data_IF_496982990230
#
_entry.id   IF_496982990230
#
_cell.length_a   1.000
_cell.length_b   1.000
_cell.length_c   1.000
_cell.angle_alpha   90.00
_cell.angle_beta   90.00
_cell.angle_gamma   90.00
#
_symmetry.space_group_name_H-M   'P 1'
#
loop_
_entity.id
_entity.type
_entity.pdbx_description
1 polymer ?
#
# COMPACT_ATOMS: atom_id res chain seq x y z
N UNK A 1 2.43 2.93 80.78
CA UNK A 1 1.24 3.04 79.88
C UNK A 1 2.33 4.31 79.38
N UNK A 2 2.65 3.72 77.96
CA UNK A 2 3.49 4.54 76.94
C UNK A 2 3.48 3.64 75.71
N UNK A 3 2.73 4.00 74.74
CA UNK A 3 2.91 3.70 73.35
C UNK A 3 3.57 4.44 72.73
N UNK A 4 4.61 4.20 72.12
CA UNK A 4 5.26 4.62 70.72
C UNK A 4 5.56 3.83 69.75
N UNK A 5 4.57 4.29 68.73
CA UNK A 5 4.56 3.47 67.33
C UNK A 5 6.19 3.30 67.00
N UNK A 6 6.30 2.46 65.99
CA UNK A 6 7.34 1.93 65.07
C UNK A 6 6.97 2.36 63.89
N UNK A 7 7.60 2.72 62.89
CA UNK A 7 6.84 2.81 61.41
C UNK A 7 7.14 1.94 60.55
N UNK A 8 5.91 1.36 59.89
CA UNK A 8 5.79 0.28 59.36
C UNK A 8 6.59 0.76 57.92
N UNK A 9 7.39 0.47 57.51
CA UNK A 9 8.46 0.37 55.93
C UNK A 9 7.71 -0.66 55.58
N UNK A 10 6.59 -0.27 54.59
CA UNK A 10 6.19 -0.98 53.46
C UNK A 10 7.00 -1.37 52.57
N UNK A 11 8.10 -2.31 52.06
CA UNK A 11 8.77 -1.99 50.87
C UNK A 11 7.67 -2.84 49.58
N UNK A 12 7.01 -2.08 48.93
CA UNK A 12 6.41 -2.48 47.73
C UNK A 12 7.39 -2.57 46.73
N UNK A 13 7.63 -3.98 46.28
CA UNK A 13 8.41 -4.84 45.18
C UNK A 13 7.38 -4.75 44.10
N UNK A 14 7.22 -3.64 43.41
CA UNK A 14 6.73 -3.25 42.18
C UNK A 14 7.73 -4.66 41.30
N UNK A 15 7.06 -5.57 40.53
CA UNK A 15 7.56 -6.20 39.55
C UNK A 15 7.15 -5.37 38.41
N UNK A 16 9.09 -5.38 38.19
CA UNK A 16 9.29 -4.52 36.95
C UNK A 16 8.51 -5.37 35.82
N UNK A 17 7.79 -5.32 34.87
CA UNK A 17 7.18 -6.14 33.80
C UNK A 17 8.07 -5.40 32.82
N UNK A 18 9.03 -5.94 32.33
CA UNK A 18 9.75 -6.03 31.59
C UNK A 18 8.66 -6.60 30.24
N UNK A 19 8.13 -5.74 29.77
CA UNK A 19 7.27 -5.84 28.41
C UNK A 19 8.21 -5.71 27.25
N UNK A 20 9.25 -7.71 27.37
CA UNK A 20 9.56 -8.42 26.46
C UNK A 20 8.64 -8.00 24.99
N UNK A 21 8.42 -7.43 24.35
CA UNK A 21 7.87 -6.84 22.89
C UNK A 21 8.74 -8.07 21.99
N UNK A 22 8.47 -9.24 21.63
CA UNK A 22 8.64 -9.90 20.67
C UNK A 22 8.81 -9.32 19.11
N UNK A 23 9.93 -8.16 18.96
CA UNK A 23 9.62 -7.70 18.03
C UNK A 23 10.85 -8.98 17.07
N UNK A 24 10.40 -9.53 16.31
CA UNK A 24 10.51 -10.41 15.31
C UNK A 24 11.50 -9.30 14.45
N UNK A 25 12.53 -8.66 14.52
CA UNK A 25 13.18 -8.42 12.90
C UNK A 25 13.28 -9.24 12.01
N UNK A 26 12.49 -9.45 10.74
CA UNK A 26 12.44 -10.22 9.93
C UNK A 26 13.34 -9.22 9.24
N UNK A 27 15.00 -10.10 8.92
CA UNK A 27 15.93 -10.04 7.63
C UNK A 27 15.29 -10.04 6.32
N UNK A 28 14.68 -9.14 5.61
CA UNK A 28 14.38 -9.39 4.61
C UNK A 28 16.04 -9.34 3.69
N UNK A 29 15.97 -10.13 2.70
CA UNK A 29 17.09 -10.43 1.36
C UNK A 29 16.90 -9.12 0.82
N UNK A 30 18.12 -8.79 0.56
CA UNK A 30 17.84 -7.46 -0.66
C UNK A 30 16.59 -7.30 -1.88
N UNK A 31 16.35 -8.51 -2.29
CA UNK A 31 15.30 -8.77 -2.64
C UNK A 31 13.52 -9.28 -2.90
N UNK A 32 13.20 -9.68 -1.07
CA UNK A 32 12.41 -10.04 -0.74
C UNK A 32 11.37 -9.31 0.33
N UNK A 33 10.75 -7.96 -1.13
CA UNK A 33 10.09 -7.11 -0.62
C UNK A 33 8.28 -7.67 -0.48
N UNK A 34 8.82 -9.04 -0.41
CA UNK A 34 6.94 -9.62 0.10
C UNK A 34 6.86 -10.27 1.89
N UNK A 35 5.92 -9.49 2.02
CA UNK A 35 5.59 -11.04 3.66
C UNK A 35 4.91 -11.49 3.22
N UNK A 36 5.11 -12.72 3.84
CA UNK A 36 4.39 -13.70 3.92
C UNK A 36 3.58 -13.71 4.77
N UNK A 37 3.62 -12.81 6.05
CA UNK A 37 2.75 -13.09 7.09
C UNK A 37 1.18 -12.50 7.06
N UNK A 38 1.19 -14.06 7.15
CA UNK A 38 -1.21 -13.47 7.03
C UNK A 38 -1.45 -12.27 8.08
N UNK A 39 -0.93 -12.09 8.98
CA UNK A 39 -1.59 -10.95 9.87
C UNK A 39 -0.82 -9.68 9.20
N UNK A 40 0.30 -9.41 8.33
CA UNK A 40 0.58 -7.84 7.69
C UNK A 40 -1.09 -7.06 7.01
N UNK A 41 -1.95 -8.30 6.71
CA UNK A 41 -3.24 -7.48 5.69
C UNK A 41 -4.27 -8.11 6.22
N UNK A 42 -4.47 -7.69 7.68
CA UNK A 42 -5.98 -8.00 8.50
C UNK A 42 -6.86 -7.61 8.13
N UNK A 43 -6.68 -6.23 6.95
CA UNK A 43 -8.11 -6.11 6.19
C UNK A 43 -8.50 -6.71 5.31
N UNK A 44 -7.79 -8.06 4.90
CA UNK A 44 -8.80 -8.87 4.02
C UNK A 44 -9.89 -9.33 4.20
N UNK A 45 -10.09 -9.20 5.62
CA UNK A 45 -11.28 -9.44 6.26
C UNK A 45 -12.69 -8.91 5.98
N UNK A 46 -12.48 -7.78 5.35
CA UNK A 46 -13.06 -6.08 5.16
C UNK A 46 -13.25 -6.39 3.73
N UNK A 47 -12.43 -7.47 2.88
CA UNK A 47 -12.62 -6.91 1.37
C UNK A 47 -14.53 -7.51 0.75
N UNK A 48 -15.14 -6.88 -0.20
CA UNK A 48 -16.08 -6.78 -0.55
C UNK A 48 -16.25 -6.84 -2.31
N UNK A 49 -16.78 -8.34 -2.36
CA UNK A 49 -17.05 -8.77 -3.86
C UNK A 49 -17.57 -7.70 -4.56
N UNK A 50 -18.38 -6.71 -4.03
CA UNK A 50 -19.12 -5.33 -4.64
C UNK A 50 -17.69 -4.52 -5.24
N UNK A 51 -17.08 -4.47 -4.55
CA UNK A 51 -15.87 -3.86 -4.74
C UNK A 51 -15.37 -4.13 -6.59
N UNK A 52 -15.49 -5.37 -6.93
CA UNK A 52 -14.75 -5.89 -8.60
C UNK A 52 -15.63 -5.13 -9.39
N UNK A 53 -16.90 -4.78 -9.02
CA UNK A 53 -17.74 -3.65 -9.66
C UNK A 53 -17.32 -2.69 -10.33
N UNK A 54 -16.72 -2.30 -9.48
CA UNK A 54 -16.23 -0.52 -9.49
C UNK A 54 -14.51 -0.40 -10.34
N UNK A 55 -13.63 -2.26 -9.99
CA UNK A 55 -12.72 -2.15 -10.38
C UNK A 55 -12.08 -3.26 -11.35
N UNK A 56 -11.66 -2.81 -12.45
CA UNK A 56 -11.40 -4.14 -13.38
C UNK A 56 -9.88 -5.03 -12.76
N UNK A 57 -11.03 -5.84 -12.68
CA UNK A 57 -9.49 -7.09 -12.00
C UNK A 57 -8.88 -7.62 -13.10
N UNK A 58 -9.19 -7.39 -14.55
CA UNK A 58 -8.11 -8.25 -15.15
C UNK A 58 -7.62 -7.14 -16.23
N UNK A 59 -7.31 -5.99 -15.50
CA UNK A 59 -6.37 -4.65 -15.99
C UNK A 59 -5.56 -4.56 -14.99
N UNK A 60 -4.68 -3.50 -15.27
CA UNK A 60 -3.15 -3.14 -15.11
C UNK A 60 -3.62 -1.22 -15.00
N UNK A 61 -3.11 -0.58 -14.35
CA UNK A 61 -3.14 0.76 -13.55
C UNK A 61 -2.16 1.12 -13.85
N UNK A 62 -2.08 2.32 -14.90
CA UNK A 62 -0.50 2.70 -15.67
C UNK A 62 -0.79 4.30 -14.30
N UNK A 63 0.84 4.68 -13.40
CA UNK A 63 0.51 5.89 -13.01
C UNK A 63 0.78 6.65 -14.42
N UNK A 64 -0.21 7.72 -14.44
CA UNK A 64 0.35 9.03 -15.65
C UNK A 64 0.93 10.20 -15.41
N UNK A 65 0.51 10.69 -14.08
CA UNK A 65 0.70 11.96 -12.98
C UNK A 65 0.65 12.32 -11.56
N UNK A 66 1.30 12.75 -10.76
CA UNK A 66 0.81 12.99 -9.54
C UNK A 66 -0.35 15.09 -9.76
N UNK A 67 -1.48 14.64 -8.79
CA UNK A 67 -1.75 15.94 -8.93
C UNK A 67 -1.89 16.83 -7.96
N UNK A 68 -1.89 18.24 -7.05
CA UNK A 68 -1.83 18.91 -6.24
C UNK A 68 -3.24 18.67 -5.44
N UNK A 69 -3.57 18.48 -4.31
CA UNK A 69 -4.98 18.38 -3.71
C UNK A 69 -5.78 19.59 -4.03
N UNK A 70 -4.71 20.98 -4.07
CA UNK A 70 -6.13 21.86 -4.53
C UNK A 70 -6.49 21.67 -6.37
N UNK A 71 -5.48 21.32 -7.19
CA UNK A 71 -6.30 20.87 -8.88
C UNK A 71 -7.54 19.86 -8.12
N UNK A 72 -7.12 18.65 -7.91
CA UNK A 72 -7.97 17.96 -7.73
C UNK A 72 -9.50 18.25 -7.27
N UNK A 73 -9.34 19.45 -6.56
CA UNK A 73 -10.63 19.95 -6.39
C UNK A 73 -11.44 21.19 -6.90
N UNK A 74 -10.64 21.89 -7.97
CA UNK A 74 -11.11 22.77 -9.03
C UNK A 74 -10.98 22.47 -10.46
N UNK A 75 -10.41 21.27 -11.07
CA UNK A 75 -10.81 20.55 -12.30
C UNK A 75 -11.89 20.23 -12.35
N UNK A 76 -12.71 19.50 -11.66
CA UNK A 76 -13.62 18.48 -11.52
C UNK A 76 -12.96 17.27 -12.08
N UNK A 77 -13.25 16.15 -11.76
CA UNK A 77 -12.74 14.78 -12.37
C UNK A 77 -12.38 14.80 -13.83
N UNK A 78 -12.83 15.96 -14.89
CA UNK A 78 -13.61 15.65 -15.97
C UNK A 78 -12.39 15.69 -17.33
N UNK A 79 -10.95 16.17 -16.92
CA UNK A 79 -9.74 16.38 -17.99
C UNK A 79 -8.35 15.98 -17.53
N UNK A 80 -8.00 14.76 -17.18
CA UNK A 80 -7.16 14.39 -17.03
C UNK A 80 -6.29 13.40 -18.12
N UNK A 81 -7.53 13.29 -18.84
CA UNK A 81 -6.86 13.12 -21.11
C UNK A 81 -5.89 13.56 -21.68
N UNK A 82 -6.03 14.82 -21.13
CA UNK A 82 -4.71 15.93 -21.99
C UNK A 82 -2.95 16.45 -21.11
N UNK A 83 -2.88 15.65 -19.54
CA UNK A 83 -1.53 16.13 -18.82
C UNK A 83 -0.93 14.80 -19.46
N UNK A 84 0.29 15.10 -20.21
CA UNK A 84 1.43 14.61 -20.52
C UNK A 84 1.71 14.30 -19.60
N UNK A 85 1.83 12.54 -19.35
CA UNK A 85 2.68 11.54 -18.29
C UNK A 85 4.18 12.32 -18.35
N UNK A 86 4.19 12.72 -16.75
CA UNK A 86 5.08 13.18 -16.31
C UNK A 86 6.32 12.36 -15.84
N UNK A 87 7.18 12.37 -17.01
CA UNK A 87 8.38 11.48 -17.17
C UNK A 87 9.15 11.27 -15.50
N UNK A 88 9.32 10.96 -14.57
CA UNK A 88 9.60 10.57 -13.42
C UNK A 88 11.32 10.54 -13.78
N UNK A 89 11.98 11.18 -13.01
CA UNK A 89 13.38 11.95 -13.49
C UNK A 89 14.11 10.42 -13.38
N UNK A 90 13.74 9.54 -12.55
CA UNK A 90 14.03 8.29 -12.00
C UNK A 90 14.15 7.30 -13.16
N UNK A 91 13.29 7.36 -14.55
CA UNK A 91 12.83 6.72 -15.39
C UNK A 91 12.10 5.27 -15.44
N UNK A 92 11.18 5.32 -14.43
CA UNK A 92 10.63 4.39 -13.46
C UNK A 92 8.73 5.00 -13.70
N UNK A 93 7.79 3.79 -13.20
CA UNK A 93 6.70 4.14 -13.59
C UNK A 93 6.65 3.14 -12.27
N UNK A 94 4.81 3.77 -11.75
CA UNK A 94 4.12 2.97 -10.86
C UNK A 94 3.42 2.02 -11.76
N UNK A 95 3.29 0.99 -11.61
CA UNK A 95 2.04 -0.11 -11.66
C UNK A 95 0.97 -0.55 -10.67
N UNK A 96 -0.18 -0.47 -10.76
CA UNK A 96 -1.34 -1.58 -9.76
C UNK A 96 -2.20 -2.65 -10.71
N UNK A 97 -2.32 -3.34 -9.97
CA UNK A 97 -2.93 -4.80 -10.23
C UNK A 97 -3.81 -4.90 -8.93
N UNK A 98 -5.38 -4.65 -9.66
CA UNK A 98 -6.51 -5.71 -8.58
C UNK A 98 -6.61 -6.84 -8.93
N UNK A 99 -7.02 -7.82 -8.05
CA UNK A 99 -7.44 -9.44 -8.33
C UNK A 99 -8.79 -9.33 -7.18
N UNK A 100 -9.73 -10.20 -8.13
CA UNK A 100 -11.18 -10.24 -7.86
C UNK A 100 -11.20 -11.19 -6.31
N UNK A 101 -9.88 -11.14 -5.39
CA UNK A 101 -10.11 -11.81 -4.15
C UNK A 101 -9.72 -10.88 -3.13
N UNK A 102 -9.48 -9.63 -3.91
CA UNK A 102 -9.11 -8.74 -2.56
C UNK A 102 -7.64 -8.45 -2.03
N UNK A 103 -6.63 -9.09 -2.97
CA UNK A 103 -5.53 -8.70 -2.92
C UNK A 103 -5.10 -7.58 -4.24
N UNK A 104 -3.88 -7.07 -4.31
CA UNK A 104 -3.44 -6.04 -4.86
C UNK A 104 -1.86 -6.33 -4.91
N UNK A 105 -1.36 -5.73 -6.15
CA UNK A 105 0.02 -5.46 -6.19
C UNK A 105 0.54 -4.38 -6.72
N UNK A 106 1.57 -3.33 -6.36
CA UNK A 106 2.20 -2.41 -6.82
C UNK A 106 3.26 -2.48 -7.41
N UNK A 107 4.19 -2.32 -8.76
CA UNK A 107 4.74 -2.80 -9.39
C UNK A 107 5.61 -1.16 -9.58
N UNK A 108 7.04 -1.52 -9.63
CA UNK A 108 8.07 -0.23 -10.21
C UNK A 108 8.44 -0.55 -11.41
N UNK A 109 8.48 -0.27 -12.96
CA UNK A 109 8.98 -0.51 -13.49
C UNK A 109 9.76 0.63 -14.90
N UNK A 110 10.60 0.30 -15.56
CA UNK A 110 11.41 1.24 -16.34
C UNK A 110 10.29 1.72 -17.35
N UNK A 111 9.87 3.35 -17.19
CA UNK A 111 8.83 3.87 -18.31
C UNK A 111 9.21 3.76 -20.15
N UNK A 112 10.20 2.94 -20.62
CA UNK A 112 10.86 2.59 -21.65
C UNK A 112 11.28 1.58 -22.20
N UNK A 113 10.42 0.89 -21.39
CA UNK A 113 10.41 -0.87 -21.36
C UNK A 113 9.29 -1.41 -22.46
N UNK A 114 9.78 -1.71 -23.62
CA UNK A 114 9.20 -1.68 -24.75
C UNK A 114 8.29 -3.04 -24.48
N UNK A 115 9.14 -4.35 -23.76
CA UNK A 115 8.31 -5.31 -23.85
C UNK A 115 8.01 -6.03 -22.09
N UNK A 116 6.52 -5.29 -22.22
CA UNK A 116 6.15 -5.71 -20.73
C UNK A 116 5.76 -7.36 -20.99
N UNK A 117 6.47 -8.40 -20.28
CA UNK A 117 5.70 -9.69 -19.59
C UNK A 117 5.29 -10.37 -18.74
N UNK A 118 4.90 -10.75 -18.47
CA UNK A 118 4.06 -12.05 -17.46
C UNK A 118 5.19 -11.44 -15.88
N UNK A 119 6.18 -11.96 -16.05
CA UNK A 119 6.87 -11.61 -14.79
C UNK A 119 7.03 -10.56 -14.10
N UNK A 120 7.02 -9.36 -15.12
CA UNK A 120 7.10 -7.92 -14.44
C UNK A 120 5.75 -7.69 -13.59
N UNK A 121 5.00 -8.76 -13.81
CA UNK A 121 3.59 -8.57 -13.25
C UNK A 121 3.36 -9.57 -11.87
N UNK A 122 4.28 -10.06 -11.68
CA UNK A 122 4.38 -11.89 -11.18
C UNK A 122 3.77 -11.63 -9.72
N UNK A 123 2.95 -11.63 -8.69
CA UNK A 123 3.63 -11.35 -7.09
C UNK A 123 4.27 -11.87 -6.22
N UNK A 124 4.76 -12.92 -7.32
CA UNK A 124 5.33 -14.19 -6.47
C UNK A 124 6.95 -13.91 -6.95
N UNK A 125 7.29 -12.51 -7.66
CA UNK A 125 8.75 -12.36 -8.12
C UNK A 125 9.26 -10.97 -7.82
N UNK A 126 7.88 -10.46 -7.73
CA UNK A 126 8.14 -8.63 -8.20
C UNK A 126 7.06 -7.84 -7.46
N UNK A 127 6.99 -6.83 -7.13
CA UNK A 127 6.87 -5.46 -6.79
C UNK A 127 5.93 -5.71 -5.04
N UNK A 128 5.00 -4.99 -4.81
CA UNK A 128 5.07 -4.73 -3.34
C UNK A 128 3.54 -5.46 -3.14
N UNK A 129 2.98 -6.56 -2.08
CA UNK A 129 1.77 -6.90 -1.72
C UNK A 129 1.03 -6.29 -1.29
N UNK A 130 -0.10 -6.27 -1.32
CA UNK A 130 -1.29 -5.45 -0.67
C UNK A 130 -2.88 -6.29 -0.71
N UNK A 131 -3.48 -5.80 0.15
CA UNK A 131 -5.07 -5.61 -0.26
C UNK A 131 -6.01 -4.46 -0.04
N UNK A 132 -7.24 -4.51 -0.80
CA UNK A 132 -8.24 -3.48 -0.66
C UNK A 132 -9.16 -4.05 -0.62
N UNK A 133 -10.10 -2.99 0.26
CA UNK A 133 -11.07 -2.92 1.13
C UNK A 133 -12.06 -2.06 1.26
N UNK A 134 -13.04 -2.16 1.71
CA UNK A 134 -13.89 -0.73 1.79
C UNK A 134 -13.93 -0.63 3.99
N UNK A 135 -13.50 0.61 4.17
CA UNK A 135 -13.38 1.34 5.66
C UNK A 135 -14.85 1.10 6.06
N UNK A 136 -15.05 1.56 7.26
CA UNK A 136 -16.12 1.62 7.82
C UNK A 136 -16.91 2.90 7.47
N UNK A 137 -15.91 3.92 6.75
CA UNK A 137 -16.68 5.30 6.04
C UNK A 137 -16.89 5.42 4.85
N UNK A 138 -16.92 3.73 4.23
CA UNK A 138 -17.67 3.57 2.77
C UNK A 138 -16.02 4.02 2.07
N UNK A 139 -15.15 4.72 2.45
CA UNK A 139 -14.36 4.62 1.83
C UNK A 139 -13.51 3.62 1.04
N UNK A 140 -12.72 3.23 -0.08
CA UNK A 140 -11.53 2.55 -0.89
C UNK A 140 -10.60 2.59 0.01
N UNK A 141 -9.88 1.72 0.39
CA UNK A 141 -8.66 1.64 0.93
C UNK A 141 -7.80 0.41 0.39
N UNK A 142 -6.65 0.55 0.60
CA UNK A 142 -5.06 -0.13 -0.08
C UNK A 142 -4.07 -0.31 1.00
N UNK A 143 -4.02 -1.45 1.78
CA UNK A 143 -2.93 -1.86 2.84
C UNK A 143 -1.80 -2.33 1.63
N UNK A 144 -0.68 -1.43 1.42
CA UNK A 144 0.46 -1.93 1.14
C UNK A 144 1.77 -2.08 1.55
N UNK A 145 2.36 -3.82 1.77
CA UNK A 145 3.59 -3.68 2.28
C UNK A 145 4.66 -3.21 1.58
N UNK A 146 5.00 -2.14 2.05
CA UNK A 146 6.13 -1.21 1.40
C UNK A 146 6.69 -0.85 2.29
N UNK A 147 8.08 0.03 1.91
CA UNK A 147 9.08 0.56 2.44
C UNK A 147 8.36 1.72 3.11
N UNK A 148 8.69 1.94 4.51
CA UNK A 148 8.36 2.92 5.43
C UNK A 148 9.40 3.99 5.58
N UNK A 149 9.11 5.27 5.87
CA UNK A 149 10.05 6.01 6.35
C UNK A 149 10.71 6.70 5.44
N UNK A 150 11.72 7.78 6.04
CA UNK A 150 12.74 8.61 4.80
C UNK A 150 13.64 8.03 4.90
N UNK A 151 13.73 8.14 3.17
CA UNK A 151 14.86 7.19 2.63
C UNK A 151 16.46 7.56 2.88
N UNK A 152 16.36 8.46 3.68
CA UNK A 152 17.84 9.34 4.33
C UNK A 152 18.39 8.63 5.45
N UNK A 153 17.13 7.81 6.13
CA UNK A 153 17.94 7.10 6.97
C UNK A 153 18.65 5.63 6.97
N UNK A 154 19.47 5.45 6.83
CA UNK A 154 20.49 4.01 6.79
C UNK A 154 19.71 2.58 7.54
N UNK A 155 18.62 2.92 7.74
CA UNK A 155 17.72 1.69 7.93
C UNK A 155 16.18 2.02 7.07
N UNK A 156 16.11 1.28 5.84
CA UNK A 156 15.02 0.89 5.62
C UNK A 156 13.96 0.46 5.86
N UNK A 157 12.71 0.23 6.45
CA UNK A 157 12.02 -0.14 7.29
C UNK A 157 10.96 -0.38 6.12
N UNK A 158 10.27 -1.79 6.42
CA UNK A 158 9.29 -1.91 5.93
C UNK A 158 8.49 -2.04 6.57
N UNK A 159 6.92 -2.34 5.82
CA UNK A 159 5.61 -2.07 6.50
C UNK A 159 4.27 -1.88 5.72
N UNK A 160 3.21 -1.94 6.46
CA UNK A 160 1.58 -1.56 6.03
C UNK A 160 1.72 0.19 5.52
N UNK A 161 1.87 0.63 4.65
CA UNK A 161 1.18 1.94 4.37
C UNK A 161 -0.42 1.85 3.68
N UNK A 162 -0.93 2.27 4.03
CA UNK A 162 -2.68 2.20 4.02
C UNK A 162 -2.80 3.89 2.89
N UNK A 163 -3.58 3.51 1.79
CA UNK A 163 -3.73 4.71 1.06
C UNK A 163 -5.14 4.56 0.76
N UNK A 164 -5.59 5.58 -0.05
CA UNK A 164 -7.22 5.91 -0.37
C UNK A 164 -7.50 6.12 -1.62
N UNK A 165 -7.91 5.19 -2.34
CA UNK A 165 -8.30 4.76 -3.75
C UNK A 165 -10.11 5.07 -3.85
N UNK A 166 -9.77 6.95 -5.01
CA UNK A 166 -11.15 6.81 -5.64
C UNK A 166 -11.29 6.47 -7.20
N UNK A 167 -12.04 6.05 -7.41
CA UNK A 167 -12.56 4.82 -8.71
C UNK A 167 -13.67 6.22 -9.77
N UNK A 168 -13.01 6.32 -10.75
CA UNK A 168 -13.78 7.27 -11.94
C UNK A 168 -13.44 6.58 -13.35
N UNK A 169 -14.50 5.76 -13.54
CA UNK A 169 -14.52 5.00 -14.53
C UNK A 169 -13.00 4.37 -15.02
N UNK A 170 -12.17 4.24 -15.72
CA UNK A 170 -11.11 3.69 -16.48
C UNK A 170 -9.94 4.67 -15.33
N UNK A 171 -9.98 5.44 -14.58
CA UNK A 171 -9.20 6.36 -13.67
C UNK A 171 -9.16 6.00 -12.69
N UNK A 172 -8.20 5.44 -11.41
CA UNK A 172 -7.78 5.57 -9.70
C UNK A 172 -7.21 6.48 -9.67
N UNK A 173 -7.72 8.01 -8.70
CA UNK A 173 -7.13 8.50 -7.91
C UNK A 173 -6.28 7.87 -6.45
N UNK A 174 -5.31 8.07 -6.19
CA UNK A 174 -4.61 6.96 -5.24
C UNK A 174 -4.11 8.46 -4.20
N UNK A 175 -4.59 8.69 -3.31
CA UNK A 175 -4.01 9.86 -1.88
C UNK A 175 -3.45 8.92 -0.57
N UNK A 176 -2.31 9.13 -0.26
CA UNK A 176 -1.40 8.93 0.64
C UNK A 176 -1.66 9.42 2.05
N UNK A 177 -2.88 9.95 2.26
CA UNK A 177 -3.46 10.59 3.11
C UNK A 177 -2.79 11.93 3.94
N UNK A 178 -1.26 11.51 4.01
CA UNK A 178 -0.07 12.43 4.51
C UNK A 178 0.26 13.84 3.36
N UNK A 179 -0.10 13.38 2.20
CA UNK A 179 0.62 14.25 0.69
C UNK A 179 -0.47 14.83 0.44
N UNK A 180 -0.23 16.37 0.24
CA UNK A 180 -0.90 17.27 -0.82
C UNK A 180 -1.32 17.13 -2.23
N UNK A 181 -0.97 15.81 -2.64
CA UNK A 181 -0.97 15.19 -4.02
C UNK A 181 -1.92 13.90 -4.09
N UNK A 182 -2.16 13.31 -5.20
CA UNK A 182 -3.00 12.44 -5.44
C UNK A 182 -2.14 11.91 -6.81
N UNK A 183 -1.69 10.65 -6.88
CA UNK A 183 -1.46 9.99 -7.88
C UNK A 183 -2.37 9.41 -8.72
N UNK A 184 -2.33 9.76 -9.90
CA UNK A 184 -3.61 9.18 -10.59
C UNK A 184 -3.07 8.59 -11.76
N UNK A 185 -3.84 7.28 -12.18
CA UNK A 185 -3.30 5.91 -12.58
C UNK A 185 -4.72 5.69 -13.52
N UNK A 186 -4.17 5.34 -14.76
CA UNK A 186 -5.48 5.01 -15.97
C UNK A 186 -5.36 3.61 -16.30
N UNK A 187 -6.14 2.93 -16.70
CA UNK A 187 -6.56 1.62 -16.98
C UNK A 187 -5.81 1.52 -18.15
N UNK A 188 -5.09 0.13 -17.94
CA UNK A 188 -4.09 -0.12 -19.57
C UNK A 188 -4.82 -1.52 -19.94
N UNK A 189 -5.07 -1.23 -21.22
CA UNK A 189 -5.40 -2.59 -22.15
C UNK A 189 -3.74 -4.05 -21.50
N UNK A 190 -4.03 -5.00 -20.93
CA UNK A 190 -2.91 -6.05 -21.39
C UNK A 190 -2.95 -7.01 -21.85
N UNK A 191 -1.77 -7.61 -22.45
CA UNK A 191 -1.72 -9.15 -23.26
C UNK A 191 -2.34 -9.99 -22.50
N UNK A 192 -2.93 -11.21 -23.36
CA UNK A 192 -3.84 -11.83 -22.39
C UNK A 192 -2.67 -12.61 -20.98
N UNK A 193 -1.35 -12.90 -21.98
CA UNK A 193 -0.77 -14.13 -21.10
C UNK A 193 -0.52 -12.88 -19.66
N UNK A 194 -0.61 -11.71 -19.72
CA UNK A 194 -0.76 -11.42 -18.40
C UNK A 194 -1.94 -10.94 -17.30
N UNK A 195 -3.17 -11.22 -18.33
CA UNK A 195 -4.17 -11.25 -17.38
C UNK A 195 -4.50 -12.82 -16.68
N UNK A 196 -3.93 -13.34 -16.92
CA UNK A 196 -3.62 -15.02 -16.64
C UNK A 196 -3.16 -15.15 -15.35
N UNK A 197 -2.16 -14.06 -14.59
CA UNK A 197 -1.91 -13.83 -13.46
C UNK A 197 -2.43 -13.92 -12.23
N UNK A 198 -2.83 -15.22 -11.45
CA UNK A 198 -3.07 -15.51 -10.45
C UNK A 198 -2.98 -14.48 -8.91
N UNK A 199 -4.06 -13.50 -8.30
CA UNK A 199 -3.33 -12.83 -7.05
C UNK A 199 -2.59 -13.99 -5.96
N UNK A 200 -2.25 -13.87 -4.75
CA UNK A 200 -1.68 -14.60 -3.90
C UNK A 200 -2.63 -14.89 -3.26
#
# INVERSE_FOLDING_TARGET
MKLLQKPFIIYLNLPLLMLTGCYSLVKLSDHDVTTNDPKAFKNISKFSIALTSQIDTNAIYKECCSLFTLESSLFGFAKVSKHEFYNRTDGYVNYYRFYGNGHCNSFMLKANQKNLNRHDFDPTRTGHRGVYYIDKKGNVKVDLFTQIGELSSLRSSFGIRTETLTFNGDTIFLNRGDDNYSSVYIKMKVQDEIQQIKGW
#
